data_IF_134725097913
#
_entry.id   IF_134725097913
#
_cell.length_a   1.000
_cell.length_b   1.000
_cell.length_c   1.000
_cell.angle_alpha   90.00
_cell.angle_beta   90.00
_cell.angle_gamma   90.00
#
_symmetry.space_group_name_H-M   'P 1'
#
loop_
_entity.id
_entity.type
_entity.pdbx_description
1 polymer ?
#
# COMPACT_ATOMS: atom_id res chain seq x y z
N UNK A 1 18.50 15.15 7.05
CA UNK A 1 17.47 14.13 6.74
C UNK A 1 17.91 13.41 6.08
N UNK A 2 18.79 13.26 5.34
CA UNK A 2 19.50 11.91 4.34
C UNK A 2 21.11 11.48 4.34
N UNK A 3 21.53 10.74 3.72
CA UNK A 3 22.94 10.21 3.44
C UNK A 3 22.74 9.60 2.28
N UNK A 4 24.05 9.23 1.30
CA UNK A 4 24.36 9.16 0.15
C UNK A 4 25.18 8.17 1.07
N UNK A 5 24.85 6.81 0.94
CA UNK A 5 25.66 5.20 0.92
C UNK A 5 25.44 4.01 -0.34
N UNK A 6 26.31 3.77 -0.47
CA UNK A 6 26.32 2.98 -1.53
C UNK A 6 25.75 3.40 -2.77
N UNK A 7 25.35 4.40 -3.13
CA UNK A 7 24.91 4.67 -4.53
C UNK A 7 23.09 4.72 -4.22
N UNK A 8 22.84 4.81 -2.77
CA UNK A 8 21.79 4.93 -2.50
C UNK A 8 21.21 6.25 -1.80
N UNK A 9 20.18 6.49 -1.49
CA UNK A 9 19.64 7.93 -0.78
C UNK A 9 19.22 7.15 0.59
N UNK A 10 19.66 7.71 2.00
CA UNK A 10 19.12 6.70 3.01
C UNK A 10 18.78 8.18 3.67
N UNK A 11 17.12 8.37 4.35
CA UNK A 11 16.76 8.95 5.37
C UNK A 11 17.47 9.04 6.83
N UNK A 12 17.96 9.77 6.97
CA UNK A 12 18.26 9.64 8.53
C UNK A 12 17.00 10.72 9.28
N UNK A 13 16.34 9.64 10.54
CA UNK A 13 15.29 10.41 11.62
C UNK A 13 15.78 11.33 12.41
N UNK A 14 15.55 12.70 12.12
CA UNK A 14 15.80 13.87 12.81
C UNK A 14 15.52 13.86 14.27
N UNK A 15 14.81 13.05 14.95
CA UNK A 15 15.14 12.80 16.43
C UNK A 15 15.82 11.97 17.05
N UNK A 16 16.69 10.80 16.35
CA UNK A 16 16.79 10.01 16.84
C UNK A 16 18.41 9.97 16.13
N UNK A 17 18.39 10.29 14.96
CA UNK A 17 19.96 9.91 14.23
C UNK A 17 20.39 8.93 13.20
N UNK A 18 18.88 7.61 13.72
CA UNK A 18 19.02 6.47 12.65
C UNK A 18 18.99 6.55 11.39
N UNK A 19 19.53 5.67 10.77
CA UNK A 19 19.14 5.25 9.30
C UNK A 19 17.90 4.84 9.34
N UNK A 20 16.97 5.24 7.90
CA UNK A 20 15.76 4.46 7.87
C UNK A 20 15.97 3.89 6.50
N UNK A 21 16.50 2.82 6.74
CA UNK A 21 16.84 2.25 5.39
C UNK A 21 15.65 1.41 4.21
N UNK A 22 15.33 1.71 3.22
CA UNK A 22 13.82 0.89 2.76
C UNK A 22 12.82 2.30 3.04
N UNK A 23 12.93 3.67 3.89
CA UNK A 23 11.92 4.27 3.67
C UNK A 23 12.06 4.93 2.56
N UNK A 24 11.38 5.47 2.04
CA UNK A 24 10.94 6.59 0.59
C UNK A 24 10.60 7.57 0.87
N UNK A 25 10.51 8.69 0.29
CA UNK A 25 9.47 10.36 0.23
C UNK A 25 8.52 9.84 -0.95
N UNK A 26 7.06 9.88 -0.84
CA UNK A 26 6.48 10.10 -1.89
C UNK A 26 6.09 11.29 -2.61
N UNK A 27 5.50 11.26 -3.43
CA UNK A 27 4.62 12.23 -4.28
C UNK A 27 6.47 12.72 -5.22
N UNK A 28 7.57 11.59 -5.77
CA UNK A 28 8.25 12.01 -6.47
C UNK A 28 9.75 12.35 -5.85
N UNK A 29 9.53 13.09 -4.59
CA UNK A 29 10.44 13.70 -3.87
C UNK A 29 11.76 13.01 -3.89
N UNK A 30 11.68 11.38 -3.44
CA UNK A 30 12.38 10.63 -3.32
C UNK A 30 13.89 10.44 -4.48
N UNK A 31 13.09 10.43 -5.97
CA UNK A 31 13.83 10.61 -7.12
C UNK A 31 13.90 11.69 -7.62
N UNK A 32 13.33 12.75 -7.26
CA UNK A 32 14.40 14.18 -7.19
C UNK A 32 15.11 14.61 -6.55
N UNK A 33 16.01 13.82 -5.38
CA UNK A 33 16.45 14.14 -4.62
C UNK A 33 18.04 12.67 -5.00
N UNK A 34 17.40 11.65 -5.45
CA UNK A 34 18.41 10.59 -6.59
C UNK A 34 19.05 11.67 -7.55
N UNK A 35 17.81 12.10 -8.44
CA UNK A 35 18.76 12.88 -9.40
C UNK A 35 19.44 14.03 -9.32
N UNK A 36 18.97 14.47 -8.08
CA UNK A 36 19.74 16.03 -7.83
C UNK A 36 21.17 15.69 -7.24
N UNK A 37 21.68 13.99 -6.53
CA UNK A 37 22.92 13.99 -6.19
C UNK A 37 23.11 12.72 -7.07
N UNK A 38 22.86 12.82 -8.41
CA UNK A 38 23.45 12.21 -9.54
C UNK A 38 23.51 10.51 -8.86
N UNK A 39 22.51 9.89 -8.13
CA UNK A 39 22.28 8.55 -7.80
C UNK A 39 21.42 7.97 -9.13
N UNK A 40 21.50 6.59 -9.16
CA UNK A 40 20.75 5.53 -9.87
C UNK A 40 19.16 5.67 -9.67
N UNK A 41 18.38 6.61 -10.49
CA UNK A 41 16.83 6.15 -9.65
C UNK A 41 16.29 5.51 -9.96
N UNK A 42 15.97 5.19 -8.64
CA UNK A 42 14.74 3.83 -8.79
C UNK A 42 13.64 3.82 -9.01
N UNK A 43 12.90 2.68 -9.92
CA UNK A 43 11.19 3.25 -10.34
C UNK A 43 10.60 3.32 -9.25
N UNK A 44 9.52 3.62 -8.86
CA UNK A 44 8.35 3.53 -8.27
C UNK A 44 7.15 2.47 -8.64
N UNK A 45 7.14 1.35 -7.96
CA UNK A 45 6.15 0.80 -8.25
C UNK A 45 5.12 0.91 -7.62
N UNK A 46 3.66 1.93 -8.48
CA UNK A 46 2.66 2.87 -7.78
C UNK A 46 1.50 1.56 -8.05
N UNK A 47 0.70 1.41 -7.43
CA UNK A 47 -0.64 0.70 -6.88
C UNK A 47 -1.56 1.67 -8.01
N UNK A 48 -1.60 1.24 -9.27
CA UNK A 48 -2.24 1.98 -10.29
C UNK A 48 -3.83 1.96 -9.79
N UNK A 49 -4.76 0.55 -9.33
CA UNK A 49 -5.74 0.56 -9.16
C UNK A 49 -5.43 -0.90 -7.87
N UNK A 50 -6.66 -0.21 -7.07
CA UNK A 50 -6.61 -1.15 -5.43
C UNK A 50 -8.68 -1.65 -5.70
N UNK A 51 -9.02 -2.83 -5.04
CA UNK A 51 -10.19 -2.95 -4.45
C UNK A 51 -10.19 -3.84 -3.22
N UNK A 52 -10.76 -3.61 -2.27
CA UNK A 52 -11.16 -4.88 -1.53
C UNK A 52 -12.18 -5.52 -1.80
N UNK A 53 -12.27 -7.06 -1.53
CA UNK A 53 -12.92 -8.30 -2.23
C UNK A 53 -14.23 -8.02 -1.64
N UNK A 54 -14.40 -7.32 -0.66
CA UNK A 54 -15.32 -6.67 0.27
C UNK A 54 -16.29 -5.80 -1.17
N UNK A 55 -15.61 -4.45 -1.37
CA UNK A 55 -15.72 -3.46 -2.38
C UNK A 55 -16.49 -4.16 -3.89
N UNK A 56 -15.43 -5.06 -4.12
CA UNK A 56 -15.61 -5.62 -5.17
C UNK A 56 -16.81 -5.96 -5.50
N UNK A 57 -16.96 -7.12 -4.11
CA UNK A 57 -18.30 -8.07 -4.88
C UNK A 57 -19.53 -6.51 -4.38
N UNK A 58 -19.85 -5.68 -3.95
CA UNK A 58 -20.78 -5.20 -3.70
C UNK A 58 -21.26 -4.68 -5.00
N UNK A 59 -20.36 -4.05 -5.82
CA UNK A 59 -20.43 -3.92 -7.33
C UNK A 59 -21.86 -4.30 -8.44
N UNK A 60 -22.06 -6.06 -7.62
CA UNK A 60 -22.67 -6.92 -8.30
C UNK A 60 -24.17 -6.64 -8.15
N UNK A 61 -24.89 -6.52 -8.96
CA UNK A 61 -26.38 -5.82 -8.71
C UNK A 61 -27.24 -7.33 -8.31
N UNK A 62 -27.07 -8.43 -7.87
CA UNK A 62 -27.40 -9.30 -7.65
C UNK A 62 -25.73 -9.97 -7.10
N UNK A 63 -25.66 -10.41 -5.70
CA UNK A 63 -24.79 -11.18 -5.07
C UNK A 63 -25.71 -12.36 -4.26
N UNK A 64 -24.90 -13.47 -5.00
CA UNK A 64 -25.07 -14.81 -3.96
C UNK A 64 -23.77 -16.12 -3.54
N UNK A 65 -24.26 -16.83 -2.94
CA UNK A 65 -23.11 -17.40 -2.74
C UNK A 65 -23.45 -19.16 -1.96
N UNK A 66 -22.71 -19.98 -1.85
CA UNK A 66 -22.74 -21.06 -0.90
C UNK A 66 -21.71 -21.57 -0.35
N UNK A 67 -22.12 -22.12 0.79
CA UNK A 67 -21.15 -23.00 1.73
C UNK A 67 -21.81 -23.53 2.88
N UNK A 68 -20.78 -24.64 3.15
CA UNK A 68 -21.43 -25.97 4.42
C UNK A 68 -21.83 -24.86 5.89
N UNK A 69 -20.73 -24.15 5.74
CA UNK A 69 -20.44 -23.39 6.97
C UNK A 69 -20.80 -21.95 7.32
N UNK A 70 -21.89 -21.30 6.27
CA UNK A 70 -22.13 -19.98 6.21
C UNK A 70 -22.92 -19.22 7.47
N UNK A 71 -23.68 -20.18 8.42
CA UNK A 71 -24.41 -20.15 9.47
C UNK A 71 -23.54 -19.30 10.56
N UNK A 72 -22.37 -19.66 10.63
CA UNK A 72 -21.37 -19.12 12.27
C UNK A 72 -21.03 -17.33 11.49
N UNK A 73 -20.86 -17.32 10.15
CA UNK A 73 -20.60 -15.87 9.87
C UNK A 73 -22.06 -15.22 9.12
N UNK A 74 -22.99 -15.69 9.40
CA UNK A 74 -24.24 -15.22 8.57
C UNK A 74 -24.67 -13.32 9.31
N UNK A 75 -23.95 -12.95 10.12
CA UNK A 75 -23.97 -11.41 10.24
C UNK A 75 -23.34 -10.98 9.58
N UNK A 76 -21.97 -11.24 9.35
CA UNK A 76 -21.31 -10.27 8.72
C UNK A 76 -21.35 -10.71 7.18
N UNK A 77 -22.05 -11.79 6.72
CA UNK A 77 -22.85 -11.52 5.47
C UNK A 77 -23.82 -10.66 4.98
N UNK A 78 -24.44 -11.00 6.09
CA UNK A 78 -25.80 -9.11 5.81
C UNK A 78 -25.43 -8.16 6.48
N UNK A 79 -24.54 -7.87 7.22
CA UNK A 79 -23.82 -6.54 6.95
C UNK A 79 -23.00 -6.14 6.28
N UNK A 80 -21.88 -6.94 5.44
CA UNK A 80 -21.16 -6.40 4.61
C UNK A 80 -21.62 -6.47 3.31
N UNK A 81 -22.28 -7.86 3.35
CA UNK A 81 -22.42 -8.19 1.65
C UNK A 81 -24.49 -8.06 1.41
N UNK A 82 -25.32 -7.73 2.05
CA UNK A 82 -26.36 -7.65 2.07
C UNK A 82 -27.23 -9.07 1.68
N UNK A 83 -26.18 -9.97 1.95
CA UNK A 83 -26.71 -11.17 1.80
C UNK A 83 -27.19 -12.00 3.00
N UNK A 84 -28.55 -12.35 2.53
CA UNK A 84 -29.88 -13.59 3.72
C UNK A 84 -29.57 -14.68 3.15
#
# INVERSE_FOLDING_TARGET
DYIIKGGEVILIDEFTGRMMQGRRLSEGLHQAIEAKEGVEIQPENQTLASVTIQNYFRLYGKLSGMTGTAATEAQEFADIYKME
#
